data_IF_035164164205
#
_entry.id   IF_035164164205
#
_cell.length_a   1.000
_cell.length_b   1.000
_cell.length_c   1.000
_cell.angle_alpha   90.00
_cell.angle_beta   90.00
_cell.angle_gamma   90.00
#
_symmetry.space_group_name_H-M   'P 1'
#
loop_
_entity.id
_entity.type
_entity.pdbx_description
1 polymer ?
#
# COMPACT_ATOMS: atom_id res chain seq x y z
N UNK A 1 -40.43 -19.41 6.55
CA UNK A 1 -40.04 -17.86 6.92
C UNK A 1 -39.40 -17.43 8.37
N UNK A 2 -37.92 -17.60 8.15
CA UNK A 2 -36.96 -16.76 9.11
C UNK A 2 -36.17 -16.13 8.49
N UNK A 3 -36.71 -15.23 8.37
CA UNK A 3 -35.35 -13.89 8.39
C UNK A 3 -34.46 -13.45 9.34
N UNK A 4 -33.15 -13.73 8.85
CA UNK A 4 -31.85 -13.29 9.90
C UNK A 4 -31.75 -12.21 10.00
N UNK A 5 -31.77 -11.60 10.89
CA UNK A 5 -31.83 -10.05 10.60
C UNK A 5 -30.31 -9.86 10.42
N UNK A 6 -30.28 -8.65 9.00
CA UNK A 6 -28.63 -7.89 8.87
C UNK A 6 -28.40 -7.10 10.16
N UNK A 7 -27.18 -7.52 10.75
CA UNK A 7 -26.62 -6.76 11.63
C UNK A 7 -26.11 -5.58 10.42
N UNK A 8 -27.19 -4.12 10.39
CA UNK A 8 -26.45 -2.96 10.24
C UNK A 8 -25.13 -3.04 10.47
N UNK A 9 -24.16 -2.19 9.35
CA UNK A 9 -22.39 -2.37 9.26
C UNK A 9 -22.69 -0.96 9.72
N UNK A 10 -22.56 -0.50 11.11
CA UNK A 10 -22.15 0.66 11.40
C UNK A 10 -21.43 1.59 10.13
N UNK A 11 -21.88 2.60 9.94
CA UNK A 11 -20.91 3.34 8.94
C UNK A 11 -19.71 3.45 9.44
N UNK A 12 -18.65 3.12 8.84
CA UNK A 12 -17.31 3.53 9.46
C UNK A 12 -16.66 4.92 9.33
N UNK A 13 -16.28 5.25 10.46
CA UNK A 13 -15.70 6.29 10.94
C UNK A 13 -15.05 7.03 10.47
N UNK A 14 -14.03 5.98 9.17
CA UNK A 14 -13.09 6.49 8.28
C UNK A 14 -13.22 6.28 6.55
N UNK A 15 -13.07 7.03 5.83
CA UNK A 15 -13.45 7.26 4.94
C UNK A 15 -12.62 6.68 3.76
N UNK A 16 -11.66 5.43 4.12
CA UNK A 16 -11.23 5.03 3.80
C UNK A 16 -11.35 3.81 3.10
N UNK A 17 -12.48 3.44 3.36
CA UNK A 17 -13.18 2.21 2.15
C UNK A 17 -14.06 2.96 1.21
N UNK A 18 -14.88 3.66 1.74
CA UNK A 18 -14.83 4.35 0.11
C UNK A 18 -14.42 4.90 -0.61
N UNK A 19 -13.11 5.49 -0.56
CA UNK A 19 -12.02 5.97 -0.86
C UNK A 19 -11.15 4.95 -2.20
N UNK A 20 -11.19 3.37 -1.51
CA UNK A 20 -10.67 2.28 -2.40
C UNK A 20 -11.96 1.72 -3.09
N UNK A 21 -13.28 1.93 -2.99
CA UNK A 21 -14.21 1.86 -3.78
C UNK A 21 -14.26 2.72 -4.98
N UNK A 22 -14.00 3.96 -4.38
CA UNK A 22 -14.26 4.52 -5.86
C UNK A 22 -13.02 4.48 -6.21
N UNK A 23 -11.16 3.92 -6.38
CA UNK A 23 -10.70 3.45 -6.82
C UNK A 23 -11.06 2.51 -7.71
N UNK A 24 -11.54 1.49 -6.68
CA UNK A 24 -11.91 0.47 -8.05
C UNK A 24 -13.08 0.74 -9.34
N UNK A 25 -14.12 1.43 -8.77
CA UNK A 25 -15.04 1.89 -9.87
C UNK A 25 -13.87 2.68 -10.86
N UNK A 26 -13.30 3.85 -10.74
CA UNK A 26 -12.36 4.52 -11.41
C UNK A 26 -11.44 2.96 -12.36
N UNK A 27 -11.20 1.78 -12.08
CA UNK A 27 -9.73 0.85 -12.55
C UNK A 27 -10.90 0.06 -13.56
N UNK A 28 -12.57 0.24 -13.10
CA UNK A 28 -13.38 -0.66 -13.82
C UNK A 28 -13.15 0.08 -15.09
N UNK A 29 -13.71 1.63 -14.84
CA UNK A 29 -13.70 2.49 -16.16
C UNK A 29 -12.63 2.84 -17.13
N UNK A 30 -11.80 2.36 -16.43
CA UNK A 30 -10.20 2.20 -16.85
C UNK A 30 -10.33 1.40 -18.20
N UNK A 31 -10.59 0.05 -17.61
CA UNK A 31 -10.40 -1.20 -18.08
C UNK A 31 -11.26 -1.06 -19.54
N UNK A 32 -12.48 0.13 -19.61
CA UNK A 32 -13.17 -0.20 -20.39
C UNK A 32 -12.70 1.07 -21.76
N UNK A 33 -11.77 2.01 -21.05
CA UNK A 33 -11.07 3.11 -22.13
C UNK A 33 -10.45 2.68 -23.35
N UNK A 34 -10.95 3.52 -24.51
CA UNK A 34 -10.11 3.47 -26.09
C UNK A 34 -9.25 3.94 -25.75
N UNK A 35 -8.11 3.26 -25.79
CA UNK A 35 -6.63 4.23 -26.29
C UNK A 35 -6.23 4.27 -27.39
N UNK A 36 -7.06 3.61 -28.68
CA UNK A 36 -6.64 3.54 -29.92
C UNK A 36 -6.72 5.14 -30.41
N UNK A 37 -7.65 6.14 -30.05
CA UNK A 37 -7.53 7.27 -29.98
C UNK A 37 -6.13 8.26 -29.48
N UNK A 38 -5.40 8.07 -28.53
CA UNK A 38 -4.29 8.69 -28.20
C UNK A 38 -3.03 8.42 -29.08
N UNK A 39 -2.75 9.78 -29.41
CA UNK A 39 -0.97 9.93 -29.81
C UNK A 39 -0.18 9.54 -29.19
N UNK A 40 0.84 9.26 -30.03
CA UNK A 40 2.06 8.53 -28.81
C UNK A 40 2.98 9.19 -28.06
N UNK A 41 2.90 10.44 -28.03
CA UNK A 41 2.86 11.17 -26.48
C UNK A 41 1.77 11.23 -25.42
N UNK A 42 0.64 11.17 -26.04
CA UNK A 42 -0.29 10.85 -24.78
C UNK A 42 -0.30 9.65 -24.60
N UNK A 43 -0.23 8.16 -25.23
CA UNK A 43 0.12 7.00 -24.57
C UNK A 43 1.45 7.08 -23.74
N UNK A 44 2.23 7.66 -23.71
CA UNK A 44 3.76 7.96 -23.10
C UNK A 44 2.89 8.67 -21.92
N UNK A 45 2.35 9.58 -21.80
CA UNK A 45 1.87 10.54 -20.24
C UNK A 45 0.76 9.63 -19.72
N UNK A 46 -0.21 8.72 -20.53
CA UNK A 46 -0.70 7.44 -19.63
C UNK A 46 0.02 6.77 -18.88
N UNK A 47 0.71 5.47 -19.65
CA UNK A 47 2.07 5.26 -18.98
C UNK A 47 2.54 5.37 -17.98
N UNK A 48 2.80 6.44 -17.81
CA UNK A 48 3.68 7.00 -17.15
C UNK A 48 2.76 7.64 -15.30
N UNK A 49 1.40 7.81 -16.02
CA UNK A 49 0.81 8.58 -14.97
C UNK A 49 0.40 7.11 -14.21
N UNK A 50 -0.13 6.15 -15.00
CA UNK A 50 -0.41 4.68 -14.32
C UNK A 50 0.87 4.16 -13.30
N UNK A 51 1.69 4.11 -14.11
CA UNK A 51 2.96 3.75 -13.08
C UNK A 51 3.53 4.42 -11.81
N UNK A 52 3.42 5.91 -11.64
CA UNK A 52 3.14 6.68 -10.93
C UNK A 52 2.23 6.40 -9.83
N UNK A 53 0.47 5.97 -10.34
CA UNK A 53 -0.51 4.98 -9.70
C UNK A 53 -0.06 4.40 -8.70
N UNK A 54 0.39 3.23 -9.82
CA UNK A 54 1.04 1.87 -9.11
C UNK A 54 2.28 2.30 -7.82
N UNK A 55 2.77 3.49 -7.97
CA UNK A 55 3.97 3.61 -7.05
C UNK A 55 3.50 4.13 -5.62
N UNK A 56 2.49 5.52 -5.78
CA UNK A 56 1.55 5.76 -4.64
C UNK A 56 0.92 4.87 -4.04
N UNK A 57 -0.25 3.76 -4.78
CA UNK A 57 -1.02 2.91 -4.47
C UNK A 57 -0.11 1.65 -3.28
N UNK A 58 1.09 1.22 -4.17
CA UNK A 58 2.43 0.49 -3.07
C UNK A 58 1.95 1.07 -1.73
N UNK A 59 2.44 2.52 -1.79
CA UNK A 59 2.58 3.05 -0.25
C UNK A 59 1.44 3.31 0.24
N UNK A 60 0.21 3.44 -0.12
CA UNK A 60 -0.59 3.82 0.76
C UNK A 60 -1.01 2.29 1.14
N UNK A 61 -1.07 1.35 0.06
CA UNK A 61 -1.06 -0.41 1.02
C UNK A 61 -0.18 -0.67 2.05
N UNK A 62 1.14 0.02 2.01
CA UNK A 62 2.01 -0.45 3.20
C UNK A 62 1.57 0.18 4.35
N UNK A 63 1.23 1.39 4.21
CA UNK A 63 0.35 1.85 5.63
C UNK A 63 -0.47 1.23 6.02
N UNK A 64 -1.90 0.75 5.53
CA UNK A 64 -2.60 -0.32 5.76
C UNK A 64 -1.44 -1.42 6.58
N UNK A 65 -0.59 -2.15 5.95
CA UNK A 65 -0.21 -3.35 6.70
C UNK A 65 0.60 -2.49 8.12
N UNK A 66 0.99 -1.48 8.05
CA UNK A 66 1.64 -0.88 9.42
C UNK A 66 0.43 -0.75 10.48
N UNK A 67 -0.83 -0.48 10.08
CA UNK A 67 -1.42 -0.21 11.13
C UNK A 67 -2.35 -1.51 11.28
N UNK A 68 -2.24 -2.80 10.39
CA UNK A 68 -2.79 -3.89 11.30
C UNK A 68 -1.83 -4.51 12.08
N UNK A 69 -0.40 -4.58 11.46
CA UNK A 69 0.54 -4.73 12.34
C UNK A 69 0.48 -4.03 13.86
N UNK A 70 0.39 -3.14 14.29
CA UNK A 70 0.56 -2.15 15.22
C UNK A 70 -0.98 -2.61 15.80
N UNK A 71 -1.76 -3.00 15.28
CA UNK A 71 -3.01 -3.39 16.16
C UNK A 71 -3.06 -5.23 16.28
N UNK A 72 -1.76 -5.94 15.97
CA UNK A 72 -1.45 -7.16 16.32
C UNK A 72 -2.64 -8.04 15.72
N UNK A 73 -3.18 -7.40 14.77
CA UNK A 73 -4.41 -8.02 14.17
C UNK A 73 -4.22 -9.07 13.59
N UNK A 74 -2.67 -10.14 12.72
CA UNK A 74 -2.16 -10.71 12.00
C UNK A 74 -2.79 -12.15 13.69
N UNK A 75 -2.11 -11.92 14.55
CA UNK A 75 -2.39 -12.86 15.57
C UNK A 75 -3.41 -13.68 16.21
N UNK A 76 -4.62 -11.62 16.03
CA UNK A 76 -6.04 -11.97 16.62
C UNK A 76 -6.70 -12.86 15.08
N UNK A 77 -6.29 -12.48 14.09
CA UNK A 77 -7.25 -13.37 13.26
C UNK A 77 -6.44 -14.95 13.10
N UNK A 78 -5.59 -15.63 14.19
CA UNK A 78 -5.09 -16.58 13.95
C UNK A 78 -3.62 -16.86 12.65
N UNK A 79 -2.70 -16.18 12.57
CA UNK A 79 -2.00 -16.04 11.90
C UNK A 79 -0.92 -15.83 12.48
N UNK A 80 0.46 -16.87 12.20
CA UNK A 80 1.58 -16.82 13.14
C UNK A 80 2.58 -15.84 12.65
N UNK A 81 2.61 -15.22 11.60
CA UNK A 81 2.84 -13.73 11.41
C UNK A 81 2.69 -12.87 10.58
N UNK A 82 2.59 -11.93 10.59
CA UNK A 82 2.37 -10.72 9.72
C UNK A 82 2.53 -11.24 7.87
N UNK A 83 4.04 -12.07 7.89
CA UNK A 83 4.36 -12.13 6.39
C UNK A 83 3.08 -13.43 6.16
N UNK A 84 2.78 -14.08 6.76
CA UNK A 84 1.92 -15.27 6.06
C UNK A 84 0.47 -14.77 6.29
N UNK A 85 0.01 -13.98 7.21
CA UNK A 85 -1.35 -13.05 6.87
C UNK A 85 -1.22 -12.40 5.36
N UNK A 86 0.09 -11.92 5.23
CA UNK A 86 0.03 -11.07 4.16
C UNK A 86 -0.05 -12.19 2.85
N UNK A 87 0.75 -13.27 2.80
CA UNK A 87 0.68 -14.36 1.74
C UNK A 87 -0.40 -14.95 1.48
N UNK A 88 -1.07 -15.38 2.47
CA UNK A 88 -2.56 -16.01 2.52
C UNK A 88 -3.35 -14.99 2.50
N UNK A 89 -3.95 -14.38 3.17
CA UNK A 89 -5.20 -13.28 3.07
C UNK A 89 -4.86 -12.58 1.72
N UNK A 90 -3.93 -11.04 1.82
CA UNK A 90 -3.60 -10.13 1.11
C UNK A 90 -2.92 -10.58 0.21
N UNK A 91 -2.66 -11.75 -0.34
CA UNK A 91 -2.10 -12.34 -1.83
C UNK A 91 -0.85 -11.24 -1.96
N UNK A 92 0.21 -11.11 -1.25
CA UNK A 92 1.33 -10.45 -1.85
C UNK A 92 2.02 -11.53 -1.89
N UNK A 93 2.45 -11.59 -3.47
CA UNK A 93 3.41 -12.38 -3.48
C UNK A 93 4.78 -12.52 -3.17
N UNK A 94 5.69 -11.47 -2.45
CA UNK A 94 7.33 -11.43 -2.26
C UNK A 94 6.88 -10.33 -0.53
N UNK A 95 6.09 -10.88 0.73
CA UNK A 95 5.90 -10.36 1.94
C UNK A 95 6.93 -10.25 2.76
N UNK A 96 8.13 -10.82 2.07
CA UNK A 96 9.19 -10.18 3.26
C UNK A 96 10.17 -9.15 2.41
N UNK A 97 10.57 -9.08 1.18
CA UNK A 97 10.51 -8.27 0.49
C UNK A 97 9.42 -6.23 0.71
N UNK A 98 8.09 -7.17 0.84
CA UNK A 98 6.85 -6.02 0.95
C UNK A 98 7.61 -5.25 2.51
N UNK A 99 7.73 -5.92 3.01
CA UNK A 99 7.73 -5.71 4.85
C UNK A 99 9.58 -5.34 5.38
N UNK A 100 9.99 -5.35 3.74
CA UNK A 100 11.37 -4.83 3.74
C UNK A 100 11.19 -3.27 3.20
N UNK A 101 10.37 -3.08 2.45
CA UNK A 101 10.09 -1.39 2.03
C UNK A 101 9.27 -0.84 2.92
N UNK A 102 8.76 -1.13 4.04
CA UNK A 102 7.63 -1.06 4.96
C UNK A 102 9.09 -0.62 6.10
N UNK A 103 9.59 -1.36 6.98
CA UNK A 103 10.41 -1.12 7.40
C UNK A 103 11.44 0.59 6.92
N UNK A 104 11.38 0.48 5.79
CA UNK A 104 12.69 1.62 5.36
C UNK A 104 11.52 2.88 5.61
N UNK A 105 10.23 2.89 4.89
CA UNK A 105 9.29 3.74 4.46
C UNK A 105 8.20 4.05 5.56
N UNK A 106 8.47 3.03 6.32
CA UNK A 106 6.47 3.18 6.98
C UNK A 106 6.82 4.49 8.38
N UNK A 107 5.66 4.44 8.79
CA UNK A 107 5.50 5.36 10.23
C UNK A 107 4.80 4.47 10.88
N UNK A 108 5.56 4.18 12.46
CA UNK A 108 5.10 3.31 12.92
C UNK A 108 4.22 4.01 14.30
N UNK A 109 3.18 3.52 14.75
CA UNK A 109 3.06 3.50 16.37
C UNK A 109 4.00 3.18 17.34
N UNK A 110 4.60 4.34 18.38
CA UNK A 110 5.58 3.79 19.21
C UNK A 110 4.73 3.82 20.47
N UNK A 111 5.19 3.65 21.55
CA UNK A 111 4.55 2.96 22.67
C UNK A 111 3.56 3.92 23.39
N UNK A 112 4.30 5.29 23.07
CA UNK A 112 3.13 6.61 23.77
C UNK A 112 2.31 6.95 22.76
N UNK A 113 2.05 6.57 21.82
CA UNK A 113 0.97 6.33 20.91
C UNK A 113 1.36 7.70 20.00
N UNK A 114 2.57 8.11 20.35
CA UNK A 114 3.35 8.79 18.57
C UNK A 114 3.38 8.24 17.74
N UNK A 115 3.47 8.81 16.35
CA UNK A 115 4.20 8.68 15.15
C UNK A 115 5.83 8.52 14.71
N UNK A 116 6.57 7.54 14.83
CA UNK A 116 7.91 7.61 14.52
C UNK A 116 7.92 7.81 13.40
N UNK A 117 9.06 8.85 12.94
CA UNK A 117 9.92 9.36 11.66
C UNK A 117 10.38 8.01 10.65
N UNK A 118 10.21 7.92 9.55
CA UNK A 118 10.47 7.05 8.91
C UNK A 118 11.34 6.52 9.26
N UNK A 119 12.25 5.38 8.83
CA UNK A 119 14.00 5.05 8.87
C UNK A 119 14.60 6.06 7.66
N UNK A 120 14.09 6.27 6.40
CA UNK A 120 14.62 6.89 5.29
C UNK A 120 13.15 7.75 4.66
N UNK A 121 13.47 9.12 5.34
CA UNK A 121 12.54 10.24 5.35
C UNK A 121 12.05 11.06 3.95
N UNK A 122 13.26 11.12 3.58
CA UNK A 122 13.31 11.62 1.71
C UNK A 122 13.02 10.41 1.12
N UNK A 123 12.97 9.30 1.15
CA UNK A 123 12.78 8.17 0.67
C UNK A 123 11.46 7.80 0.70
N UNK A 124 10.72 7.76 1.81
CA UNK A 124 9.24 7.65 1.87
C UNK A 124 9.08 9.22 1.40
N UNK A 125 9.13 9.95 1.17
CA UNK A 125 8.47 10.99 0.84
C UNK A 125 8.51 10.95 -0.63
N UNK A 126 9.75 10.42 -1.39
CA UNK A 126 9.85 10.23 -2.74
C UNK A 126 8.44 9.26 -3.18
N UNK A 127 8.48 7.92 -2.43
CA UNK A 127 7.94 6.64 -2.80
C UNK A 127 5.83 7.41 -2.38
N UNK A 128 5.66 7.93 -1.38
CA UNK A 128 4.50 8.89 -1.16
C UNK A 128 3.82 9.47 -2.42
N UNK A 129 4.90 10.13 -3.25
CA UNK A 129 4.64 10.96 -4.36
C UNK A 129 4.64 10.17 -5.62
N UNK A 130 5.05 8.78 -5.50
CA UNK A 130 4.79 7.73 -6.42
C UNK A 130 6.49 8.03 -7.64
N UNK A 131 7.32 8.98 -7.09
CA UNK A 131 8.38 9.32 -7.84
C UNK A 131 9.71 8.10 -8.19
N UNK A 132 9.33 7.60 -6.67
CA UNK A 132 10.05 5.75 -7.03
C UNK A 132 8.93 4.66 -7.03
N UNK A 133 8.97 3.22 -7.35
CA UNK A 133 8.80 2.35 -7.80
C UNK A 133 9.23 1.53 -6.14
N UNK A 134 8.66 0.33 -5.86
CA UNK A 134 9.45 -0.38 -5.21
C UNK A 134 10.92 -1.19 -5.31
N UNK A 135 10.98 -1.46 -6.29
CA UNK A 135 12.43 -1.74 -6.79
C UNK A 135 13.45 -1.02 -6.78
N UNK A 136 13.24 0.93 -6.77
CA UNK A 136 13.82 1.81 -6.73
C UNK A 136 14.17 1.76 -5.34
N UNK A 137 13.25 1.69 -4.18
CA UNK A 137 13.33 2.25 -2.90
C UNK A 137 14.04 0.76 -2.55
N UNK A 138 13.86 -0.42 -2.82
CA UNK A 138 15.01 -1.97 -2.31
C UNK A 138 16.62 -1.32 -3.15
N UNK A 139 16.91 -0.90 -4.17
CA UNK A 139 18.05 -0.64 -4.54
C UNK A 139 19.00 0.41 -4.07
N UNK A 140 17.80 1.50 -3.46
CA UNK A 140 18.58 2.75 -2.56
C UNK A 140 18.58 2.40 -1.17
N UNK A 141 17.80 1.15 -0.78
CA UNK A 141 18.23 0.82 0.94
C UNK A 141 19.37 -0.38 0.94
N UNK A 142 19.56 -1.00 -0.66
CA UNK A 142 21.38 -1.79 -0.35
C UNK A 142 21.80 -1.00 -0.86
N UNK A 143 22.11 0.34 -1.22
CA UNK A 143 23.03 1.37 -1.46
C UNK A 143 23.20 1.97 -0.08
N UNK A 144 22.65 2.42 0.57
CA UNK A 144 22.87 2.80 2.04
C UNK A 144 23.39 2.06 2.84
N UNK A 145 22.98 1.01 2.89
CA UNK A 145 23.32 -0.26 3.97
C UNK A 145 24.67 -0.86 3.91
N UNK A 146 25.71 -0.58 2.64
CA UNK A 146 26.82 -0.23 2.33
C UNK A 146 27.62 0.75 2.55
N UNK A 147 26.83 1.84 3.46
CA UNK A 147 27.44 2.99 3.63
C UNK A 147 28.20 2.74 5.33
N UNK A 148 29.91 2.62 5.59
CA UNK A 148 29.87 2.79 7.37
C UNK A 148 29.66 3.35 7.63
N UNK A 149 28.99 2.91 9.32
CA UNK A 149 28.42 3.42 10.28
C UNK A 149 30.17 3.83 11.32
#
# INVERSE_FOLDING_TARGET
MVEQPQAGTLPSLSDVPGLLSELHAVLDRLADADMSSCSDEELVEVARSNERAINRLMYQGNREVVAISDRGLPRAMGYRTLTNFMNVDLRVSDPRRRREHIEATGRFCRLDGEEAEPKYPNLAEAFAAGAVGPAHVRNAIEALDKIPH
#
